data_IF_296519577128
#
_entry.id   IF_296519577128
#
_cell.length_a   1.000
_cell.length_b   1.000
_cell.length_c   1.000
_cell.angle_alpha   90.00
_cell.angle_beta   90.00
_cell.angle_gamma   90.00
#
_symmetry.space_group_name_H-M   'P 1'
#
loop_
_entity.id
_entity.type
_entity.pdbx_description
1 polymer ?
#
# COMPACT_ATOMS: atom_id res chain seq x y z
N UNK A 1 20.33 14.74 -14.62
CA UNK A 1 19.74 14.92 -12.95
C UNK A 1 19.28 13.41 -12.41
N UNK A 2 19.94 12.80 -11.65
CA UNK A 2 19.88 11.26 -11.40
C UNK A 2 18.71 11.30 -10.33
N UNK A 3 17.54 9.82 -10.99
CA UNK A 3 16.24 10.22 -10.10
C UNK A 3 16.67 10.50 -8.48
N UNK A 4 15.70 11.02 -7.56
CA UNK A 4 16.06 10.90 -6.20
C UNK A 4 15.64 9.60 -6.50
N UNK A 5 16.13 8.63 -5.16
CA UNK A 5 15.81 7.31 -4.73
C UNK A 5 14.17 7.68 -4.16
N UNK A 6 13.20 7.16 -5.42
CA UNK A 6 12.08 7.29 -4.35
C UNK A 6 12.13 5.88 -3.63
N UNK A 7 11.18 6.83 -2.30
CA UNK A 7 10.80 5.92 -1.20
C UNK A 7 10.95 4.51 -1.18
N UNK A 8 11.11 2.91 -1.01
CA UNK A 8 10.54 1.95 -1.36
C UNK A 8 8.98 1.82 -1.04
N UNK A 9 8.22 2.76 -0.09
CA UNK A 9 6.76 2.67 0.57
C UNK A 9 6.18 3.90 -0.85
N UNK A 10 6.92 4.99 -1.40
CA UNK A 10 6.32 5.77 -2.68
C UNK A 10 5.99 5.22 -3.72
N UNK A 11 6.78 4.07 -4.02
CA UNK A 11 6.90 3.22 -5.49
C UNK A 11 5.70 2.35 -5.28
N UNK A 12 5.83 1.75 -3.78
CA UNK A 12 5.03 0.78 -3.40
C UNK A 12 3.28 1.12 -3.95
N UNK A 13 3.58 2.72 -2.78
CA UNK A 13 2.13 3.04 -3.05
C UNK A 13 1.61 3.85 -4.86
N UNK A 14 2.30 4.10 -5.27
CA UNK A 14 2.04 4.63 -6.81
C UNK A 14 1.82 3.21 -7.41
N UNK A 15 2.14 1.76 -6.87
CA UNK A 15 1.37 0.91 -7.62
C UNK A 15 0.68 0.10 -7.26
N UNK A 16 0.17 0.48 -5.70
CA UNK A 16 -1.45 0.34 -5.27
C UNK A 16 -2.44 1.59 -6.12
N UNK A 17 -2.21 2.34 -6.09
CA UNK A 17 -3.12 3.19 -6.20
C UNK A 17 -3.69 3.44 -7.79
N UNK A 18 -2.43 3.00 -8.86
CA UNK A 18 -3.18 2.27 -9.91
C UNK A 18 -3.78 1.18 -10.65
N UNK A 19 -3.85 0.50 -8.95
CA UNK A 19 -4.79 -0.89 -9.30
C UNK A 19 -6.10 -0.41 -9.55
N UNK A 20 -6.91 -1.45 -10.35
CA UNK A 20 -7.95 -1.41 -10.10
C UNK A 20 -8.94 -1.80 -8.62
N UNK A 21 -9.96 -1.38 -8.47
CA UNK A 21 -11.13 -1.51 -6.94
C UNK A 21 -11.05 -3.55 -7.30
N UNK A 22 -10.64 -4.29 -6.03
CA UNK A 22 -10.77 -5.45 -5.98
C UNK A 22 -9.09 -6.33 -6.81
N UNK A 23 -8.35 -5.61 -7.37
CA UNK A 23 -6.91 -5.89 -7.20
C UNK A 23 -5.98 -6.30 -6.37
N UNK A 24 -4.92 -6.67 -6.79
CA UNK A 24 -4.28 -7.07 -5.30
C UNK A 24 -2.45 -7.04 -5.70
N UNK A 25 -1.98 -6.69 -5.39
CA UNK A 25 -0.66 -6.86 -5.42
C UNK A 25 0.39 -7.99 -4.18
N UNK A 26 0.71 -8.72 -5.01
CA UNK A 26 1.49 -10.22 -3.82
C UNK A 26 3.04 -9.36 -3.30
N UNK A 27 3.44 -9.21 -2.36
CA UNK A 27 4.81 -9.31 -1.88
C UNK A 27 5.58 -10.57 -1.17
N UNK A 28 6.53 -11.11 -1.91
CA UNK A 28 7.90 -11.81 -1.07
C UNK A 28 8.23 -11.09 0.03
N UNK A 29 8.15 -11.64 1.27
CA UNK A 29 8.96 -11.37 1.91
C UNK A 29 9.84 -12.75 2.61
N UNK A 30 11.02 -11.80 3.24
CA UNK A 30 12.23 -12.21 3.84
C UNK A 30 12.03 -12.25 5.43
N UNK A 31 11.25 -13.49 5.76
CA UNK A 31 10.78 -12.96 7.60
C UNK A 31 9.55 -13.78 8.16
N UNK A 32 9.62 -12.93 9.35
CA UNK A 32 8.40 -13.13 9.87
C UNK A 32 6.94 -12.12 9.12
N UNK A 33 6.33 -13.05 8.85
CA UNK A 33 4.82 -13.00 7.95
C UNK A 33 4.20 -11.26 8.71
N UNK A 34 4.20 -11.77 9.88
CA UNK A 34 3.48 -10.30 10.59
C UNK A 34 4.73 -9.10 11.16
N UNK A 35 5.29 -9.56 11.53
CA UNK A 35 6.10 -8.42 11.28
C UNK A 35 6.45 -7.46 10.06
N UNK A 36 6.78 -8.55 8.91
CA UNK A 36 6.62 -7.71 8.29
C UNK A 36 5.23 -6.94 7.38
N UNK A 37 4.13 -7.64 7.35
CA UNK A 37 2.97 -6.93 7.45
C UNK A 37 2.78 -5.69 8.00
N UNK A 38 3.60 -5.56 9.23
CA UNK A 38 3.22 -4.79 10.51
C UNK A 38 4.10 -3.57 9.88
N UNK A 39 5.19 -3.59 9.14
CA UNK A 39 6.35 -2.65 8.86
C UNK A 39 5.54 -2.37 7.37
N UNK A 40 4.93 -3.02 6.40
CA UNK A 40 4.24 -2.60 5.13
C UNK A 40 3.20 -1.55 5.87
N UNK A 41 1.91 -2.40 6.76
CA UNK A 41 0.83 -0.76 7.09
C UNK A 41 1.69 0.43 7.92
N UNK A 42 2.51 0.18 8.12
CA UNK A 42 3.28 1.56 8.79
C UNK A 42 3.96 2.39 7.68
N UNK A 43 4.33 1.75 7.00
CA UNK A 43 5.28 2.39 5.71
C UNK A 43 4.27 3.09 4.54
N UNK A 44 3.07 2.50 4.35
CA UNK A 44 2.36 2.55 3.96
C UNK A 44 0.87 4.17 4.22
N UNK A 45 1.04 3.85 5.29
CA UNK A 45 0.17 4.74 6.05
C UNK A 45 0.76 5.79 6.70
N UNK A 46 2.38 6.40 6.42
CA UNK A 46 3.19 6.98 5.96
C UNK A 46 3.48 8.02 5.22
N UNK A 47 2.82 7.39 3.81
CA UNK A 47 2.93 8.12 2.50
C UNK A 47 1.98 8.54 1.73
N UNK A 48 2.04 9.75 1.73
CA UNK A 48 1.07 10.99 1.19
C UNK A 48 -0.26 10.18 0.13
N UNK A 49 0.77 9.10 -0.94
CA UNK A 49 0.44 8.51 -2.11
C UNK A 49 -0.41 7.84 -1.62
N UNK A 50 -0.68 7.04 -0.29
CA UNK A 50 -1.66 5.81 0.14
C UNK A 50 -2.50 6.03 0.88
N UNK A 51 -3.01 7.86 1.54
CA UNK A 51 -3.45 7.96 2.30
C UNK A 51 -4.88 8.50 1.97
N UNK A 52 -4.89 8.64 0.48
CA UNK A 52 -6.57 8.61 -0.37
C UNK A 52 -6.97 7.14 -0.66
N UNK A 53 -5.94 6.33 -0.55
CA UNK A 53 -6.30 4.90 -1.22
C UNK A 53 -6.73 3.96 0.33
N UNK A 54 -7.85 3.75 -0.45
CA UNK A 54 -8.54 2.56 0.95
C UNK A 54 -8.04 1.01 0.34
N UNK A 55 -7.61 0.24 1.25
CA UNK A 55 -6.54 -1.11 0.94
C UNK A 55 -6.42 -1.80 2.04
N UNK A 56 -6.31 -3.23 1.85
CA UNK A 56 -6.33 -4.55 3.11
C UNK A 56 -5.29 -4.59 2.97
N UNK A 57 -4.52 -5.16 3.50
CA UNK A 57 -3.42 -5.95 4.06
C UNK A 57 -2.96 -7.13 4.74
N UNK A 58 -3.23 -8.39 3.71
CA UNK A 58 -3.61 -9.72 4.66
C UNK A 58 -2.01 -10.52 4.34
N UNK A 59 -2.15 -11.99 5.16
CA UNK A 59 -1.16 -12.55 5.60
C UNK A 59 -1.83 -14.10 4.44
N UNK A 60 -1.28 -14.07 3.14
CA UNK A 60 -1.90 -15.79 2.50
C UNK A 60 -0.44 -16.47 2.01
N UNK A 61 -0.87 -17.79 2.72
CA UNK A 61 0.62 -18.55 2.98
C UNK A 61 2.15 -18.25 2.29
N UNK A 62 2.12 -17.58 3.35
CA UNK A 62 3.73 -16.75 3.92
C UNK A 62 3.91 -15.36 3.08
N UNK A 63 2.64 -14.81 2.12
CA UNK A 63 2.75 -14.16 1.23
C UNK A 63 2.30 -12.51 1.92
N UNK A 64 2.49 -11.60 1.63
CA UNK A 64 1.70 -10.68 1.81
C UNK A 64 0.71 -9.84 0.79
N UNK A 65 -0.56 -10.20 0.81
CA UNK A 65 -1.72 -9.70 -0.37
C UNK A 65 -1.90 -8.31 0.35
N UNK A 66 -1.78 -6.91 -0.67
CA UNK A 66 -2.31 -6.14 -0.60
C UNK A 66 -4.06 -5.42 -1.58
N UNK A 67 -4.39 -5.39 -1.30
CA UNK A 67 -5.82 -5.26 -2.48
C UNK A 67 -6.29 -4.07 -2.41
N UNK A 68 -6.38 -3.38 -3.54
CA UNK A 68 -6.91 -1.83 -3.71
C UNK A 68 -8.63 -1.74 -3.28
N UNK A 69 -9.09 -1.80 -2.55
CA UNK A 69 -10.68 -1.06 -2.34
C UNK A 69 -11.49 0.04 -2.59
N UNK A 70 -10.65 0.59 -3.88
CA UNK A 70 -11.31 2.30 -3.66
C UNK A 70 -10.68 2.96 -3.23
N UNK A 71 -11.31 4.62 -2.77
CA UNK A 71 -10.69 5.78 -2.31
C UNK A 71 -11.30 6.28 -1.28
N UNK A 72 -10.89 6.51 -0.25
CA UNK A 72 -11.49 6.62 1.26
C UNK A 72 -12.36 8.00 0.98
N UNK A 73 -13.79 7.77 1.20
CA UNK A 73 -14.67 8.94 0.55
C UNK A 73 -14.46 9.87 1.46
N UNK A 74 -13.97 10.76 0.86
CA UNK A 74 -13.66 12.06 1.58
C UNK A 74 -15.17 12.62 1.96
N UNK A 75 -15.61 12.94 3.13
CA UNK A 75 -17.22 13.78 3.01
C UNK A 75 -17.18 14.80 2.09
N UNK A 76 -17.94 15.16 0.82
CA UNK A 76 -18.41 16.20 0.27
C UNK A 76 -18.50 17.58 1.28
N UNK A 77 -17.76 18.20 0.82
CA UNK A 77 -17.73 19.80 1.50
C UNK A 77 -17.18 19.88 2.90
N UNK A 78 -15.72 20.10 2.39
CA UNK A 78 -14.63 21.18 3.11
C UNK A 78 -13.34 21.31 2.19
N UNK A 79 -13.75 22.54 1.17
CA UNK A 79 -13.25 23.29 0.83
C UNK A 79 -13.32 24.62 1.68
#
# INVERSE_FOLDING_TARGET
MKPKPTSKWRSLCERIAKLQEGESIVLKIDGDPAVEAQKIRNGLNRSAACISVRRTVRIVDGKIVITRLGFWRHPPGRF
#
